data_IF_354920920134
#
_entry.id   IF_354920920134
#
_cell.length_a   1.000
_cell.length_b   1.000
_cell.length_c   1.000
_cell.angle_alpha   90.00
_cell.angle_beta   90.00
_cell.angle_gamma   90.00
#
_symmetry.space_group_name_H-M   'P 1'
#
loop_
_entity.id
_entity.type
_entity.pdbx_description
1 polymer ?
#
# COMPACT_ATOMS: atom_id res chain seq x y z
N UNK A 1 10.56 22.57 0.90
CA UNK A 1 10.57 21.32 0.35
C UNK A 1 10.60 20.36 0.03
N UNK A 2 10.30 20.83 -0.89
CA UNK A 2 9.45 19.63 -1.18
C UNK A 2 9.73 18.72 -0.66
N UNK A 3 9.97 18.66 -0.78
CA UNK A 3 10.82 17.53 -0.65
C UNK A 3 10.41 16.31 -1.14
N UNK A 4 12.33 15.33 -1.21
CA UNK A 4 12.54 14.30 -1.44
C UNK A 4 11.91 13.68 -0.26
N UNK A 5 11.73 13.38 0.59
CA UNK A 5 10.79 12.26 1.08
C UNK A 5 9.36 12.37 0.66
N UNK A 6 8.84 13.23 -0.12
CA UNK A 6 7.79 13.06 -0.82
C UNK A 6 7.88 12.41 -2.02
N UNK A 7 8.83 12.47 -2.60
CA UNK A 7 8.99 11.66 -4.06
C UNK A 7 9.37 10.16 -3.73
N UNK A 8 9.50 10.08 -2.51
CA UNK A 8 10.36 8.51 -2.28
C UNK A 8 9.45 7.50 -1.65
N UNK A 9 8.18 8.43 -1.00
CA UNK A 9 7.01 8.14 0.02
C UNK A 9 5.87 8.49 -0.50
N UNK A 10 5.86 8.64 -1.86
CA UNK A 10 4.27 9.09 -2.44
C UNK A 10 2.89 8.43 -1.70
N UNK A 11 3.39 7.14 -2.14
CA UNK A 11 2.72 5.73 -2.25
C UNK A 11 1.94 6.16 -0.98
N UNK A 12 3.08 5.91 0.51
CA UNK A 12 2.78 5.98 1.62
C UNK A 12 1.94 7.81 2.52
N UNK A 13 2.66 8.76 1.90
CA UNK A 13 1.80 9.87 2.21
C UNK A 13 0.12 10.04 1.36
N UNK A 14 -0.16 9.34 0.71
CA UNK A 14 -1.25 9.11 -0.32
C UNK A 14 -2.41 7.96 0.71
N UNK A 15 -1.27 7.53 1.46
CA UNK A 15 -2.26 6.68 2.53
C UNK A 15 -1.82 6.60 3.47
N UNK A 16 -1.41 7.80 4.22
CA UNK A 16 -0.95 8.30 5.84
C UNK A 16 -2.45 8.54 6.46
N UNK A 17 -3.76 8.72 5.90
CA UNK A 17 -4.79 8.74 6.37
C UNK A 17 -5.56 7.34 6.92
N UNK A 18 -5.38 6.18 6.27
CA UNK A 18 -5.36 5.26 6.84
C UNK A 18 -4.37 3.93 7.18
N UNK A 19 -3.19 4.53 6.95
CA UNK A 19 -2.21 3.53 7.38
C UNK A 19 -1.95 2.87 8.50
N UNK A 20 -2.80 3.48 9.56
CA UNK A 20 -2.60 2.39 10.67
C UNK A 20 -3.75 1.82 11.12
N UNK A 21 -4.61 2.41 10.06
CA UNK A 21 -6.66 1.29 9.92
C UNK A 21 -6.28 -0.37 9.49
N UNK A 22 -5.60 -0.44 8.63
CA UNK A 22 -5.64 -1.45 7.68
C UNK A 22 -4.15 -2.30 8.06
N UNK A 23 -4.77 -3.56 7.52
CA UNK A 23 -3.29 -4.57 7.94
C UNK A 23 -2.80 -4.79 6.92
N UNK A 24 -1.59 -3.62 6.65
CA UNK A 24 -0.68 -4.23 5.59
C UNK A 24 -0.41 -5.35 4.76
N UNK A 25 -0.25 -6.69 6.37
CA UNK A 25 0.26 -7.59 6.02
C UNK A 25 -0.92 -8.60 5.35
N UNK A 26 -2.44 -8.60 5.69
CA UNK A 26 -3.09 -9.16 4.91
C UNK A 26 -2.99 -8.63 3.50
N UNK A 27 -2.93 -6.96 3.25
CA UNK A 27 -3.06 -6.32 1.71
C UNK A 27 -2.05 -7.58 0.78
N UNK A 28 -0.61 -7.55 1.46
CA UNK A 28 0.33 -8.38 0.64
C UNK A 28 0.39 -9.66 0.12
N UNK A 29 -0.23 -10.18 1.86
CA UNK A 29 -0.34 -11.57 1.26
C UNK A 29 -1.82 -11.89 0.57
N UNK A 30 -3.14 -11.33 0.91
CA UNK A 30 -4.28 -11.99 -0.44
C UNK A 30 -3.75 -11.50 -1.48
N UNK A 31 -3.85 -9.73 -1.43
CA UNK A 31 -3.22 -9.16 -3.29
C UNK A 31 -2.55 -9.45 -3.69
N UNK A 32 -1.26 -9.48 -3.09
CA UNK A 32 0.09 -9.74 -3.83
C UNK A 32 0.86 -11.18 -3.57
N UNK A 33 0.44 -11.69 -2.88
CA UNK A 33 1.09 -13.08 -2.54
C UNK A 33 2.52 -12.93 -2.08
N UNK A 34 2.37 -11.71 -1.32
CA UNK A 34 4.07 -11.37 -0.90
C UNK A 34 3.89 -11.02 0.40
N UNK A 35 5.17 -10.86 0.93
CA UNK A 35 5.27 -10.74 2.55
C UNK A 35 5.15 -8.95 3.32
N UNK A 36 4.68 -9.55 4.58
CA UNK A 36 4.46 -7.70 4.78
C UNK A 36 5.87 -6.98 4.61
N UNK A 37 7.35 -7.47 4.57
CA UNK A 37 8.03 -6.84 4.65
C UNK A 37 8.12 -6.17 2.84
N UNK A 38 7.58 -7.12 2.02
CA UNK A 38 8.31 -6.54 0.64
C UNK A 38 6.84 -5.28 0.60
N UNK A 39 6.39 -5.53 1.14
CA UNK A 39 4.83 -4.45 0.80
C UNK A 39 5.68 -3.27 1.44
N UNK A 40 6.32 -3.49 3.06
CA UNK A 40 6.59 -2.11 3.49
C UNK A 40 7.54 -1.44 2.70
N UNK A 41 8.33 -2.39 2.04
CA UNK A 41 9.69 -1.58 1.50
C UNK A 41 9.50 -0.55 0.09
N UNK A 42 8.01 -1.56 -0.46
CA UNK A 42 7.38 -0.67 -1.59
C UNK A 42 6.60 0.52 -1.05
N UNK A 43 6.44 0.20 0.25
CA UNK A 43 5.52 1.77 0.70
C UNK A 43 6.46 2.74 1.21
N UNK A 44 7.38 2.33 1.26
CA UNK A 44 8.88 2.91 2.04
C UNK A 44 9.31 3.91 0.42
N UNK A 45 9.29 3.13 -0.83
CA UNK A 45 10.13 3.30 -1.48
C UNK A 45 11.81 2.89 -1.80
N UNK A 46 11.52 1.57 -1.04
CA UNK A 46 12.72 1.58 -0.64
C UNK A 46 13.14 -0.30 -1.56
N UNK A 47 13.97 -0.33 -2.30
CA UNK A 47 14.47 -1.67 -2.54
C UNK A 47 14.83 -2.55 -1.43
N UNK A 48 15.38 -4.37 -1.37
CA UNK A 48 15.58 -4.70 -0.20
C UNK A 48 17.19 -4.64 -0.16
N UNK A 49 18.27 -3.76 -1.19
CA UNK A 49 19.44 -3.13 -0.71
C UNK A 49 19.47 -2.23 -0.85
N UNK A 50 18.40 -1.44 -0.24
CA UNK A 50 18.64 -0.26 -0.39
C UNK A 50 18.44 1.24 -1.32
N UNK A 51 18.22 0.26 -2.38
CA UNK A 51 18.21 1.67 -3.53
C UNK A 51 16.47 1.65 -3.82
N UNK A 52 16.20 2.83 -4.59
CA UNK A 52 15.02 3.19 -4.73
C UNK A 52 14.45 2.09 -5.29
N UNK A 53 13.27 1.98 -4.84
CA UNK A 53 12.38 0.72 -5.16
C UNK A 53 10.69 1.26 -4.98
N UNK A 54 10.06 1.52 -5.04
CA UNK A 54 8.28 1.52 -5.13
C UNK A 54 7.44 1.14 -5.70
N UNK A 55 6.33 1.30 -5.70
CA UNK A 55 6.01 0.47 -6.64
C UNK A 55 5.58 0.85 -8.07
N UNK A 56 5.86 0.13 -9.19
CA UNK A 56 5.99 0.33 -10.28
C UNK A 56 4.70 -0.06 -11.04
N UNK A 57 4.50 0.69 -12.51
CA UNK A 57 2.74 1.15 -12.55
C UNK A 57 1.45 0.14 -12.41
N UNK A 58 2.29 -1.58 -12.72
CA UNK A 58 1.43 -2.54 -12.19
C UNK A 58 1.11 -2.65 -11.34
N UNK A 59 1.89 -2.42 -10.47
CA UNK A 59 1.85 -2.98 -8.89
C UNK A 59 1.06 -2.05 -8.29
N UNK A 60 0.92 -0.49 -8.55
CA UNK A 60 0.48 0.75 -8.64
C UNK A 60 -1.07 0.16 -8.47
N UNK A 61 -1.20 0.17 -10.07
CA UNK A 61 -2.82 -0.79 -10.09
C UNK A 61 -3.35 -1.44 -9.70
N UNK A 62 -2.37 -2.79 -9.02
CA UNK A 62 -2.93 -3.56 -7.97
C UNK A 62 -3.08 -3.16 -6.68
N UNK A 63 -2.22 -2.39 -6.32
CA UNK A 63 -2.63 -1.78 -4.89
C UNK A 63 -3.55 -1.23 -4.76
N UNK A 64 -4.30 -0.36 -5.84
CA UNK A 64 -5.23 0.78 -6.11
C UNK A 64 -6.52 -0.64 -6.10
N UNK A 65 -6.70 -1.35 -7.10
CA UNK A 65 -7.63 -2.50 -6.69
C UNK A 65 -8.20 -3.22 -5.51
N UNK A 66 -6.95 -3.39 -4.96
CA UNK A 66 -6.71 -4.41 -3.42
C UNK A 66 -7.35 -3.23 -2.09
N UNK A 67 -7.03 -1.91 -2.73
CA UNK A 67 -7.71 -1.01 -1.43
C UNK A 67 -9.37 -0.90 -1.77
N UNK A 68 -9.63 -0.76 -3.45
CA UNK A 68 -10.78 -0.91 -3.38
C UNK A 68 -11.88 -1.36 -3.21
N UNK A 69 -11.34 -2.76 -3.44
CA UNK A 69 -11.56 -4.23 -3.45
C UNK A 69 -11.93 -4.37 -1.39
N UNK A 70 -11.10 -3.95 -0.64
CA UNK A 70 -11.10 -3.81 0.70
C UNK A 70 -12.29 -2.96 0.78
N UNK A 71 -12.47 -1.62 0.27
CA UNK A 71 -13.46 -0.10 0.47
C UNK A 71 -14.79 -1.25 0.35
N UNK A 72 -14.84 -1.53 -0.70
CA UNK A 72 -15.90 -2.52 -1.10
C UNK A 72 -16.50 -3.85 0.42
N UNK A 73 -15.43 -4.83 0.36
CA UNK A 73 -16.12 -5.46 1.63
C UNK A 73 -16.36 -4.55 2.77
N UNK A 74 -15.65 -3.96 3.41
CA UNK A 74 -16.13 -2.33 4.31
C UNK A 74 -17.55 -2.12 4.37
N UNK A 75 -17.56 -1.69 3.54
CA UNK A 75 -19.31 -1.08 3.18
C UNK A 75 -19.94 -2.19 3.28
N UNK A 76 -19.87 -3.30 2.38
CA UNK A 76 -21.13 -4.52 2.69
C UNK A 76 -21.24 -4.96 4.20
N UNK A 77 -19.70 -4.99 4.61
CA UNK A 77 -19.84 -5.28 6.04
C UNK A 77 -20.62 -4.16 7.06
N UNK A 78 -20.51 -3.01 7.20
CA UNK A 78 -21.21 -2.03 7.47
C UNK A 78 -22.32 -1.60 7.08
N UNK A 79 -22.77 -2.21 5.95
CA UNK A 79 -24.22 -2.24 5.51
C UNK A 79 -25.29 -3.47 6.33
N UNK A 80 -24.55 -4.37 6.92
CA UNK A 80 -25.30 -5.60 7.38
C UNK A 80 -25.12 -5.55 8.90
N UNK A 81 -24.52 -4.22 9.37
CA UNK A 81 -24.57 -3.91 10.55
C UNK A 81 -26.10 -3.11 11.05
#
# INVERSE_FOLDING_TARGET
MENQTELLTDAKSKLSDILLEISWREIARRYFGKSSSWLYHKLDGIKGDGTSGGFDPEETQQLKDALMDLASRISKAASSL
#
